data_IF_978670704008
#
_entry.id   IF_978670704008
#
_cell.length_a   1.000
_cell.length_b   1.000
_cell.length_c   1.000
_cell.angle_alpha   90.00
_cell.angle_beta   90.00
_cell.angle_gamma   90.00
#
_symmetry.space_group_name_H-M   'P 1'
#
loop_
_entity.id
_entity.type
_entity.pdbx_description
1 polymer ?
#
# COMPACT_ATOMS: atom_id res chain seq x y z
N UNK A 1 -24.50 18.34 28.11
CA UNK A 1 -24.27 18.78 27.36
C UNK A 1 -22.71 19.21 27.25
N UNK A 2 -21.88 18.64 26.54
CA UNK A 2 -20.57 19.35 26.91
C UNK A 2 -20.30 20.60 25.74
N UNK A 3 -20.03 21.55 26.15
CA UNK A 3 -19.98 22.69 25.31
C UNK A 3 -18.10 22.43 25.20
N UNK A 4 -17.63 21.53 23.68
CA UNK A 4 -16.24 21.82 23.43
C UNK A 4 -15.66 23.02 22.63
N UNK A 5 -14.82 23.94 23.56
CA UNK A 5 -14.71 24.93 23.25
C UNK A 5 -13.01 25.04 22.84
N UNK A 6 -13.30 25.95 21.31
CA UNK A 6 -12.13 26.18 20.81
C UNK A 6 -11.56 24.90 20.20
N UNK A 7 -11.85 24.64 18.92
CA UNK A 7 -10.94 23.81 18.15
C UNK A 7 -9.56 24.32 17.91
N UNK A 8 -8.53 23.59 18.01
CA UNK A 8 -7.39 24.30 17.38
C UNK A 8 -7.25 24.41 15.93
N UNK A 9 -5.91 25.99 15.51
CA UNK A 9 -6.18 25.84 14.25
C UNK A 9 -5.88 24.73 13.13
N UNK A 10 -5.89 24.61 12.53
CA UNK A 10 -5.33 23.84 11.34
C UNK A 10 -4.28 23.78 11.35
N UNK A 11 -3.20 22.01 11.57
CA UNK A 11 -2.29 21.51 11.84
C UNK A 11 -1.76 21.37 9.80
N UNK A 12 -2.27 21.30 9.77
CA UNK A 12 -2.00 21.12 8.13
C UNK A 12 -2.97 21.82 7.07
N UNK A 13 -2.49 22.70 5.85
CA UNK A 13 -3.14 23.45 4.60
C UNK A 13 -4.45 22.27 4.21
N UNK A 14 -5.89 22.89 4.14
CA UNK A 14 -6.72 21.83 3.37
C UNK A 14 -6.65 21.45 2.69
N UNK A 15 -5.57 21.86 1.45
CA UNK A 15 -5.43 21.35 0.48
C UNK A 15 -4.49 20.07 0.42
N UNK A 16 -3.39 20.13 1.52
CA UNK A 16 -2.74 19.51 1.33
C UNK A 16 -3.77 17.95 1.93
N UNK A 17 -4.47 18.21 2.98
CA UNK A 17 -5.31 17.17 3.83
C UNK A 17 -5.84 16.85 2.44
N UNK A 18 -6.48 17.17 1.65
CA UNK A 18 -7.18 16.80 0.43
C UNK A 18 -6.88 16.32 -0.36
N UNK A 19 -6.05 16.69 -0.82
CA UNK A 19 -4.78 15.64 -1.93
C UNK A 19 -4.79 14.36 -1.17
N UNK A 20 -3.93 14.55 0.26
CA UNK A 20 -3.78 13.14 0.72
C UNK A 20 -4.93 12.23 0.88
N UNK A 21 -6.19 12.88 1.08
CA UNK A 21 -7.54 11.61 1.03
C UNK A 21 -7.82 11.24 -0.53
N UNK A 22 -7.56 12.27 -1.14
CA UNK A 22 -7.69 11.77 -2.49
C UNK A 22 -6.48 10.89 -2.87
N UNK A 23 -5.26 10.98 -2.25
CA UNK A 23 -4.28 9.76 -2.44
C UNK A 23 -4.68 8.27 -1.88
N UNK A 24 -5.05 8.76 -0.23
CA UNK A 24 -5.78 7.29 -0.16
C UNK A 24 -6.81 6.84 -0.59
N UNK A 25 -8.01 7.41 -1.30
CA UNK A 25 -9.06 6.85 -2.03
C UNK A 25 -8.46 6.10 -3.64
N UNK A 26 -7.59 6.37 -4.33
CA UNK A 26 -6.63 5.96 -5.13
C UNK A 26 -5.98 4.57 -4.82
N UNK A 27 -5.33 4.64 -3.46
CA UNK A 27 -4.32 3.30 -2.81
C UNK A 27 -5.64 2.41 -2.70
N UNK A 28 -6.89 2.54 -1.99
CA UNK A 28 -7.90 1.73 -1.84
C UNK A 28 -8.96 0.88 -2.82
N UNK A 29 -9.07 1.95 -3.94
CA UNK A 29 -9.28 1.13 -5.43
C UNK A 29 -8.34 0.26 -6.23
N UNK A 30 -6.75 0.31 -5.90
CA UNK A 30 -6.16 -0.66 -7.14
C UNK A 30 -6.14 -1.80 -5.44
N UNK A 31 -6.52 -2.88 -6.19
CA UNK A 31 -6.85 -4.23 -5.53
C UNK A 31 -5.12 -4.83 -5.56
N UNK A 32 -5.10 -5.30 -4.49
CA UNK A 32 -3.73 -5.90 -4.06
C UNK A 32 -2.46 -4.87 -3.62
N UNK A 33 -2.63 -3.66 -3.49
CA UNK A 33 -1.86 -2.83 -3.13
C UNK A 33 -1.31 -2.36 -2.28
N UNK A 34 0.30 -2.78 -1.81
CA UNK A 34 1.07 -3.29 -1.17
C UNK A 34 2.09 -2.40 -0.30
N UNK A 35 2.25 -1.29 0.42
CA UNK A 35 3.06 -0.38 0.85
C UNK A 35 3.70 -1.47 2.13
N UNK A 36 4.72 -2.35 1.69
CA UNK A 36 5.70 -2.99 2.24
C UNK A 36 6.57 -2.59 2.29
N UNK A 37 7.65 -3.08 2.93
CA UNK A 37 8.91 -2.61 3.48
C UNK A 37 10.17 -3.40 2.12
N UNK A 38 9.20 -3.93 1.18
CA UNK A 38 10.06 -4.99 0.08
C UNK A 38 10.41 -4.38 -1.04
N UNK A 39 11.47 -4.22 -1.32
CA UNK A 39 11.61 -3.64 -2.78
C UNK A 39 11.13 -3.23 -3.72
N UNK A 40 9.81 -4.25 -4.35
CA UNK A 40 8.76 -4.39 -5.26
C UNK A 40 7.63 -4.12 -4.59
N UNK A 41 7.43 -4.07 -3.10
CA UNK A 41 5.72 -3.90 -3.19
C UNK A 41 5.05 -2.69 -4.08
N UNK A 42 4.25 -3.09 -4.46
CA UNK A 42 3.07 -2.02 -4.71
C UNK A 42 3.55 -1.20 -6.19
N UNK A 43 5.03 -1.87 -6.72
CA UNK A 43 5.55 -1.43 -7.93
C UNK A 43 5.64 -2.33 -9.15
N UNK A 44 5.43 -3.26 -8.95
CA UNK A 44 5.53 -4.27 -10.48
C UNK A 44 4.02 -5.23 -10.45
N UNK A 45 3.07 -4.75 -11.38
CA UNK A 45 2.03 -5.63 -11.62
C UNK A 45 2.31 -6.08 -13.20
N UNK A 46 1.11 -7.51 -12.92
CA UNK A 46 1.02 -8.12 -14.28
C UNK A 46 0.28 -7.19 -15.25
N UNK A 47 0.77 -7.75 -16.40
CA UNK A 47 -0.19 -6.74 -18.28
C UNK A 47 -1.23 -7.13 -18.07
N UNK A 48 -1.21 -9.32 -17.88
CA UNK A 48 -2.63 -9.87 -18.16
C UNK A 48 -3.46 -9.43 -17.33
N UNK A 49 -3.39 -9.56 -15.67
CA UNK A 49 -4.02 -9.98 -14.99
C UNK A 49 -4.71 -8.45 -13.58
N UNK A 50 -3.96 -7.74 -13.96
CA UNK A 50 -3.79 -6.30 -13.01
C UNK A 50 -3.11 -7.02 -11.65
N UNK A 51 -2.65 -8.05 -11.27
CA UNK A 51 -2.37 -8.28 -9.84
C UNK A 51 -0.64 -7.85 -9.81
N UNK A 52 -0.60 -7.55 -8.55
CA UNK A 52 0.51 -7.43 -7.87
C UNK A 52 1.70 -8.33 -7.68
N UNK A 53 2.85 -8.41 -7.89
CA UNK A 53 3.82 -9.63 -7.75
C UNK A 53 4.07 -9.28 -6.24
N UNK A 54 4.33 -10.50 -5.55
CA UNK A 54 4.60 -10.50 -4.08
C UNK A 54 5.90 -11.13 -3.87
N UNK A 55 6.87 -11.10 -2.77
CA UNK A 55 7.74 -11.73 -2.61
C UNK A 55 7.37 -13.38 -1.94
N UNK A 56 8.02 -14.66 -2.66
CA UNK A 56 7.52 -15.69 -2.20
C UNK A 56 8.96 -16.71 -1.82
N UNK A 57 8.31 -17.34 -0.76
CA UNK A 57 9.31 -18.21 -0.52
C UNK A 57 9.85 -19.53 -0.58
N UNK A 58 10.67 -20.06 -1.93
CA UNK A 58 10.53 -21.48 -2.55
C UNK A 58 11.09 -22.18 -1.89
N UNK A 59 10.80 -23.32 -1.26
CA UNK A 59 11.94 -24.14 -0.46
C UNK A 59 12.61 -24.10 0.61
N UNK A 60 11.46 -23.33 1.54
CA UNK A 60 11.49 -22.55 2.78
C UNK A 60 12.47 -23.63 3.65
N UNK A 61 12.41 -24.80 3.83
CA UNK A 61 13.35 -25.22 4.56
C UNK A 61 14.61 -26.38 4.20
N UNK A 62 15.17 -26.25 2.93
CA UNK A 62 15.61 -26.58 2.26
C UNK A 62 17.13 -25.60 2.30
N UNK A 63 18.32 -26.15 1.60
CA UNK A 63 19.51 -25.40 0.80
C UNK A 63 19.42 -24.89 -0.02
N UNK A 64 18.14 -24.90 -0.56
CA UNK A 64 17.92 -24.25 -2.03
C UNK A 64 16.73 -23.10 -2.20
N UNK A 65 16.55 -22.83 -0.38
CA UNK A 65 15.61 -22.02 0.03
C UNK A 65 15.90 -20.10 -0.93
N UNK A 66 15.28 -19.86 -1.72
CA UNK A 66 15.17 -18.64 -2.51
C UNK A 66 13.98 -17.47 -2.30
N UNK A 67 13.92 -16.57 -2.95
CA UNK A 67 12.64 -15.72 -2.42
C UNK A 67 12.57 -14.92 -4.26
N UNK A 68 11.49 -15.60 -4.45
CA UNK A 68 10.77 -14.96 -6.02
C UNK A 68 9.91 -14.25 -6.11
N UNK A 69 10.01 -13.24 -7.05
CA UNK A 69 8.96 -12.35 -7.29
C UNK A 69 7.68 -13.39 -8.05
N UNK A 70 6.67 -13.11 -7.40
CA UNK A 70 5.43 -13.71 -8.37
C UNK A 70 3.90 -13.16 -8.32
N UNK A 71 3.28 -13.06 -9.14
CA UNK A 71 1.98 -12.73 -9.17
C UNK A 71 1.04 -13.69 -8.26
N UNK A 72 0.16 -12.54 -7.45
CA UNK A 72 -0.99 -13.60 -6.69
C UNK A 72 -1.84 -14.00 -7.89
N UNK A 73 -2.12 -14.83 -8.02
CA UNK A 73 -3.84 -15.46 -8.90
C UNK A 73 -4.65 -14.79 -7.95
#
# INVERSE_FOLDING_TARGET
MYYVESSPPAIIEPRVFDLVQQEFKKRKDVKGYRTGGEIFAGKITCGECGAFYGPKVWYSNSKYRRVVWQFKP
#
